data_IF_727298811813
#
_entry.id   IF_727298811813
#
_cell.length_a   1.000
_cell.length_b   1.000
_cell.length_c   1.000
_cell.angle_alpha   90.00
_cell.angle_beta   90.00
_cell.angle_gamma   90.00
#
_symmetry.space_group_name_H-M   'P 1'
#
loop_
_entity.id
_entity.type
_entity.pdbx_description
1 polymer ?
#
# COMPACT_ATOMS: atom_id res chain seq x y z
N UNK A 1 -16.91 21.09 -3.37
CA UNK A 1 -16.76 20.05 -2.46
C UNK A 1 -17.68 19.20 -2.01
N UNK A 2 -17.20 17.86 -1.76
CA UNK A 2 -18.30 16.87 -1.58
C UNK A 2 -18.99 17.26 -0.68
N UNK A 3 -20.37 17.45 0.08
CA UNK A 3 -21.32 17.59 1.26
C UNK A 3 -21.69 16.24 1.51
N UNK A 4 -21.23 15.90 2.87
CA UNK A 4 -21.30 14.81 3.94
C UNK A 4 -22.33 15.14 4.77
N UNK A 5 -22.90 14.16 5.17
CA UNK A 5 -24.32 13.74 6.09
C UNK A 5 -23.69 13.43 7.40
N UNK A 6 -22.71 12.96 7.55
CA UNK A 6 -22.37 12.26 9.09
C UNK A 6 -20.71 11.75 8.55
N UNK A 7 -20.20 11.97 9.61
CA UNK A 7 -18.67 11.44 9.51
C UNK A 7 -18.51 10.07 9.52
N UNK A 8 -19.44 8.85 9.61
CA UNK A 8 -19.17 7.93 8.75
C UNK A 8 -19.55 7.94 7.63
N UNK A 9 -20.38 8.31 7.08
CA UNK A 9 -19.75 8.86 5.17
C UNK A 9 -18.71 9.34 5.00
N UNK A 10 -18.43 10.71 5.59
CA UNK A 10 -17.06 11.02 5.55
C UNK A 10 -15.51 10.33 5.19
N UNK A 11 -15.78 9.36 6.42
CA UNK A 11 -14.66 7.90 6.42
C UNK A 11 -14.51 7.38 5.94
N UNK A 12 -16.00 6.75 5.24
CA UNK A 12 -15.83 5.59 4.26
C UNK A 12 -15.64 6.16 2.55
N UNK A 13 -15.98 7.66 2.52
CA UNK A 13 -15.44 8.32 1.14
C UNK A 13 -13.08 8.14 1.52
N UNK A 14 -12.89 8.68 2.23
CA UNK A 14 -11.77 8.92 2.72
C UNK A 14 -10.99 7.35 2.49
N UNK A 15 -11.48 6.44 3.12
CA UNK A 15 -11.24 4.84 2.95
C UNK A 15 -11.62 4.21 1.25
N UNK A 16 -12.43 4.96 0.50
CA UNK A 16 -12.90 4.21 -0.64
C UNK A 16 -11.49 5.03 -1.54
N UNK A 17 -11.78 6.32 -1.59
CA UNK A 17 -10.26 7.40 -2.38
C UNK A 17 -8.75 6.71 -1.68
N UNK A 18 -8.81 5.86 -0.75
CA UNK A 18 -7.20 5.75 -0.29
C UNK A 18 -7.54 4.42 -1.51
N UNK A 19 -8.15 3.44 -1.01
CA UNK A 19 -8.55 2.18 -1.50
C UNK A 19 -8.27 2.03 -3.36
N UNK A 20 -9.12 2.85 -3.77
CA UNK A 20 -9.12 3.56 -5.17
C UNK A 20 -7.34 3.80 -6.09
N UNK A 21 -6.93 4.51 -5.07
CA UNK A 21 -5.68 5.33 -5.55
C UNK A 21 -4.51 3.97 -5.52
N UNK A 22 -4.23 3.97 -4.21
CA UNK A 22 -3.84 2.25 -3.94
C UNK A 22 -3.95 1.08 -5.11
N UNK A 23 -4.84 0.77 -5.30
CA UNK A 23 -5.08 0.01 -6.32
C UNK A 23 -4.87 -0.11 -7.87
N UNK A 24 -4.71 1.70 -8.44
CA UNK A 24 -3.89 2.32 -8.87
C UNK A 24 -2.45 1.71 -9.53
N UNK A 25 -1.53 2.14 -8.62
CA UNK A 25 -0.13 2.34 -7.52
C UNK A 25 0.02 0.84 -7.60
N UNK A 26 -0.36 -0.44 -7.49
CA UNK A 26 -0.32 -1.91 -7.27
C UNK A 26 0.09 -2.12 -8.86
N UNK A 27 1.73 -2.64 -8.82
CA UNK A 27 2.27 -3.34 -10.24
C UNK A 27 1.07 -4.51 -10.95
N UNK A 28 0.72 -4.39 -11.87
CA UNK A 28 -0.29 -5.90 -12.38
C UNK A 28 0.82 -6.87 -12.48
N UNK A 29 0.54 -7.73 -11.55
CA UNK A 29 0.95 -9.14 -12.24
C UNK A 29 -0.18 -10.25 -11.89
N UNK A 30 -0.28 -10.99 -10.79
CA UNK A 30 -1.16 -11.86 -10.44
C UNK A 30 -2.54 -11.23 -10.47
N UNK A 31 -2.97 -9.99 -10.09
CA UNK A 31 -3.48 -9.15 -9.36
C UNK A 31 -3.96 -9.73 -7.31
N UNK A 32 -3.16 -10.55 -7.21
CA UNK A 32 -4.04 -10.83 -5.68
C UNK A 32 -3.66 -9.68 -4.74
N UNK A 33 -2.83 -8.88 -4.53
CA UNK A 33 -2.40 -7.82 -4.25
C UNK A 33 -3.48 -6.69 -4.22
N UNK A 34 -3.78 -6.47 -5.48
CA UNK A 34 -5.11 -5.40 -5.68
C UNK A 34 -6.41 -6.35 -4.87
N UNK A 35 -7.13 -7.68 -5.19
CA UNK A 35 -7.81 -8.06 -4.53
C UNK A 35 -7.62 -8.34 -3.35
N UNK A 36 -6.61 -8.37 -2.38
CA UNK A 36 -6.69 -8.44 -0.82
C UNK A 36 -6.62 -7.35 -0.11
N UNK A 37 -6.09 -5.94 -0.70
CA UNK A 37 -6.96 -5.05 -0.56
C UNK A 37 -7.70 -4.40 0.02
N UNK A 38 -8.19 -4.58 1.37
CA UNK A 38 -9.72 -3.64 1.85
C UNK A 38 -9.28 -3.14 2.75
N UNK A 39 -10.60 -2.53 3.00
CA UNK A 39 -10.64 -1.50 3.68
C UNK A 39 -11.98 -1.13 4.56
N UNK A 40 -12.38 -0.92 5.91
CA UNK A 40 -13.15 -1.17 7.05
C UNK A 40 -12.91 0.08 7.78
N UNK A 41 -14.29 0.67 7.86
CA UNK A 41 -14.72 1.52 9.01
C UNK A 41 -15.80 1.35 9.72
N UNK A 42 -15.05 1.04 11.05
CA UNK A 42 -15.94 0.66 12.51
C UNK A 42 -16.35 1.01 13.80
N UNK A 43 -17.55 1.53 13.64
CA UNK A 43 -18.10 2.90 14.42
C UNK A 43 -18.29 1.18 15.89
N UNK A 44 -18.18 2.56 17.09
CA UNK A 44 -17.87 2.31 18.61
C UNK A 44 -18.44 2.75 19.23
N UNK A 45 -18.97 2.60 20.62
CA UNK A 45 -19.72 4.04 21.41
C UNK A 45 -19.61 4.99 21.54
N UNK A 46 -17.90 5.29 21.76
CA UNK A 46 -17.21 6.57 21.73
C UNK A 46 -15.94 6.25 20.80
N UNK A 47 -15.59 5.98 19.80
CA UNK A 47 -14.44 5.53 18.64
C UNK A 47 -15.21 5.09 17.39
N UNK A 48 -14.27 5.77 16.38
CA UNK A 48 -14.78 4.90 15.14
C UNK A 48 -13.25 5.15 14.72
N UNK A 49 -13.00 3.69 13.99
CA UNK A 49 -11.69 2.85 13.77
C UNK A 49 -11.59 2.57 12.09
N UNK A 50 -10.74 2.77 11.50
CA UNK A 50 -10.71 3.03 10.26
C UNK A 50 -9.43 2.19 10.15
N UNK A 51 -9.67 0.98 9.02
CA UNK A 51 -8.46 -0.34 9.48
C UNK A 51 -8.52 -0.35 7.45
N UNK A 52 -7.10 -0.95 7.44
CA UNK A 52 -6.44 -0.99 5.62
C UNK A 52 -6.20 -2.82 5.65
N UNK A 53 -6.40 -3.69 5.14
CA UNK A 53 -5.78 -5.10 5.42
C UNK A 53 -5.73 -5.03 3.83
N UNK A 54 -4.17 -5.91 3.60
CA UNK A 54 -3.61 -6.54 2.98
C UNK A 54 -2.70 -7.91 2.62
N UNK A 55 -2.45 -8.23 1.43
CA UNK A 55 -1.64 -9.09 1.90
C UNK A 55 0.04 -9.24 2.59
N UNK A 56 0.67 -9.85 3.68
CA UNK A 56 1.80 -9.05 4.19
C UNK A 56 2.48 -8.83 3.28
N UNK A 57 3.07 -9.37 1.92
CA UNK A 57 4.03 -8.82 1.35
C UNK A 57 3.95 -7.25 0.28
N UNK A 58 2.97 -7.30 0.34
CA UNK A 58 1.73 -5.27 0.26
C UNK A 58 2.74 -4.20 0.72
N UNK A 59 3.22 -4.80 2.27
CA UNK A 59 4.23 -3.67 3.28
C UNK A 59 5.37 -3.85 2.54
N UNK A 60 5.53 -4.50 2.28
CA UNK A 60 7.47 -5.06 1.59
C UNK A 60 7.77 -4.36 0.50
N UNK A 61 6.13 -4.21 -0.85
CA UNK A 61 6.31 -3.83 -1.94
C UNK A 61 5.92 -1.92 -1.70
N UNK A 62 5.26 -1.76 -0.81
CA UNK A 62 4.90 -0.54 -0.11
C UNK A 62 6.19 0.15 0.56
N UNK A 63 6.92 0.02 1.23
CA UNK A 63 8.10 0.43 2.19
C UNK A 63 9.04 0.00 1.40
N UNK A 64 9.22 -1.16 0.73
CA UNK A 64 10.32 -1.76 0.02
C UNK A 64 11.17 -2.61 1.27
N UNK A 65 12.40 -2.82 0.52
CA UNK A 65 13.19 -3.98 1.39
C UNK A 65 14.70 -3.37 1.41
N UNK A 66 15.32 -3.29 2.45
CA UNK A 66 16.85 -2.86 2.14
C UNK A 66 17.74 -4.61 1.48
N UNK A 67 18.76 -4.05 1.07
CA UNK A 67 19.38 -5.06 0.50
C UNK A 67 20.98 -5.99 1.23
N UNK A 68 20.82 -7.02 1.09
CA UNK A 68 22.11 -6.88 2.17
C UNK A 68 23.50 -6.62 2.09
N UNK A 69 23.64 -5.75 0.67
CA UNK A 69 25.05 -5.45 0.92
C UNK A 69 24.82 -3.48 1.22
N UNK A 70 25.08 -3.04 2.00
CA UNK A 70 24.51 -1.61 2.64
C UNK A 70 25.31 -0.36 2.10
N UNK A 71 26.01 -1.02 0.98
CA UNK A 71 26.74 0.49 0.10
C UNK A 71 25.74 1.37 -0.80
N UNK A 72 24.60 0.71 -0.70
CA UNK A 72 23.83 1.14 -2.01
C UNK A 72 22.81 2.71 -1.20
N UNK A 73 23.43 3.36 -1.01
CA UNK A 73 23.41 4.60 -1.18
C UNK A 73 22.47 5.10 -1.67
N UNK A 74 21.24 5.33 -1.80
CA UNK A 74 20.63 6.24 -3.13
C UNK A 74 19.37 5.85 -3.68
N UNK A 75 18.85 4.63 -3.28
CA UNK A 75 17.44 4.10 -4.17
C UNK A 75 16.46 4.27 -3.03
N UNK A 76 16.60 5.23 -2.02
CA UNK A 76 15.30 5.23 -1.19
C UNK A 76 15.15 3.37 -0.39
N UNK A 77 15.67 2.65 -0.63
CA UNK A 77 15.53 1.29 0.19
C UNK A 77 16.05 1.52 1.53
N UNK A 78 17.31 2.61 2.11
CA UNK A 78 17.83 2.65 2.68
C UNK A 78 16.84 3.58 4.12
N UNK A 79 16.07 3.56 3.57
CA UNK A 79 14.74 4.35 4.53
C UNK A 79 13.82 3.66 4.75
N UNK A 80 13.99 1.89 4.13
CA UNK A 80 12.68 1.07 5.22
C UNK A 80 12.75 0.59 5.94
N UNK A 81 11.92 0.23 6.74
CA UNK A 81 11.79 -0.85 8.18
C UNK A 81 12.43 -1.47 7.68
N UNK A 82 12.04 -2.78 6.85
CA UNK A 82 12.55 -4.07 5.76
C UNK A 82 13.65 -3.96 5.55
N UNK A 83 14.21 -5.23 6.17
CA UNK A 83 16.13 -6.12 5.70
C UNK A 83 16.01 -7.23 5.09
N UNK A 84 16.60 -7.76 4.15
CA UNK A 84 16.92 -9.17 3.48
C UNK A 84 17.77 -9.78 5.22
N UNK A 85 17.71 -11.08 5.20
CA UNK A 85 18.15 -11.39 6.58
C UNK A 85 19.46 -12.00 5.66
N UNK A 86 20.82 -12.27 6.67
CA UNK A 86 22.03 -12.70 6.28
C UNK A 86 22.10 -13.84 5.40
N UNK A 87 20.94 -14.63 6.22
CA UNK A 87 21.14 -16.00 5.92
C UNK A 87 19.39 -16.31 5.07
N UNK A 88 19.09 -15.76 4.00
CA UNK A 88 18.13 -15.92 3.81
C UNK A 88 18.04 -17.46 2.25
N UNK A 89 18.14 -18.55 3.05
CA UNK A 89 17.47 -19.49 2.31
C UNK A 89 17.21 -19.69 1.30
N UNK A 90 16.02 -18.44 0.48
CA UNK A 90 15.10 -17.96 -0.04
C UNK A 90 15.90 -18.01 -1.13
N UNK A 91 17.48 -17.90 -1.31
CA UNK A 91 18.72 -17.52 -2.83
C UNK A 91 18.68 -18.83 -3.56
N UNK A 92 18.61 -19.83 -2.70
CA UNK A 92 19.78 -21.15 -3.11
C UNK A 92 18.71 -22.37 -3.29
N UNK A 93 16.98 -22.41 -3.25
CA UNK A 93 16.55 -23.59 -3.16
C UNK A 93 16.01 -23.34 -4.97
N UNK A 94 16.45 -24.98 -5.61
CA UNK A 94 16.25 -24.47 -6.92
C UNK A 94 14.23 -25.29 -7.45
N UNK A 95 13.76 -25.05 -6.27
CA UNK A 95 12.55 -25.68 -6.41
C UNK A 95 11.41 -24.61 -5.68
N UNK A 96 11.75 -23.50 -5.28
CA UNK A 96 10.68 -22.87 -4.18
C UNK A 96 10.93 -21.61 -3.95
N UNK A 97 12.24 -21.21 -3.92
CA UNK A 97 13.13 -19.97 -3.59
C UNK A 97 12.73 -18.44 -4.59
N UNK A 98 12.93 -17.95 -4.09
CA UNK A 98 13.44 -16.86 -4.54
C UNK A 98 13.80 -16.49 -6.16
N UNK A 99 14.61 -17.23 -6.34
CA UNK A 99 14.85 -18.02 -7.53
C UNK A 99 13.91 -18.54 -8.59
N UNK A 100 13.15 -19.19 -8.15
CA UNK A 100 12.34 -19.92 -8.80
C UNK A 100 11.18 -19.40 -8.88
N UNK A 101 10.95 -18.53 -7.77
CA UNK A 101 9.74 -17.52 -8.10
C UNK A 101 9.72 -16.17 -9.34
N UNK A 102 11.04 -15.95 -9.26
CA UNK A 102 11.44 -15.00 -10.86
C UNK A 102 11.47 -15.72 -11.43
N UNK A 103 12.45 -16.93 -11.91
CA UNK A 103 12.57 -17.25 -13.14
C UNK A 103 10.51 -17.60 -13.83
N UNK A 104 9.83 -18.15 -13.06
CA UNK A 104 8.37 -18.42 -13.20
C UNK A 104 7.70 -16.75 -13.49
N UNK A 105 8.22 -15.94 -13.42
CA UNK A 105 7.77 -14.43 -12.94
C UNK A 105 8.60 -14.10 -14.79
N UNK A 106 9.73 -14.07 -14.99
CA UNK A 106 9.88 -13.79 -16.30
C UNK A 106 9.52 -14.62 -17.17
N UNK A 107 9.42 -16.11 -17.13
CA UNK A 107 8.56 -16.54 -18.20
C UNK A 107 7.42 -16.32 -18.42
N UNK A 108 6.40 -15.75 -17.37
CA UNK A 108 5.53 -15.16 -17.62
C UNK A 108 5.30 -13.86 -18.45
N UNK A 109 5.94 -12.95 -17.82
CA UNK A 109 6.67 -11.74 -18.69
C UNK A 109 7.11 -11.61 -19.97
N UNK A 110 7.43 -13.17 -20.38
CA UNK A 110 8.19 -13.08 -22.25
C UNK A 110 9.39 -12.13 -21.52
N UNK A 111 10.33 -12.16 -20.54
CA UNK A 111 11.38 -12.02 -20.43
C UNK A 111 12.56 -12.85 -20.78
N UNK A 112 13.39 -12.28 -21.94
CA UNK A 112 14.70 -13.39 -22.22
C UNK A 112 15.69 -12.77 -22.68
N UNK A 113 17.10 -13.08 -21.78
CA UNK A 113 18.05 -12.31 -22.00
C UNK A 113 18.94 -13.13 -22.82
N UNK A 114 20.13 -12.73 -23.39
CA UNK A 114 21.29 -13.43 -24.50
C UNK A 114 22.29 -13.36 -23.73
N UNK A 115 23.25 -14.21 -23.14
CA UNK A 115 24.31 -14.46 -22.76
C UNK A 115 25.57 -13.92 -24.09
N UNK A 116 26.19 -12.82 -23.05
CA UNK A 116 27.36 -11.51 -24.09
C UNK A 116 27.90 -12.17 -24.67
N UNK A 117 28.50 -13.65 -24.33
CA UNK A 117 29.96 -14.32 -24.69
C UNK A 117 29.34 -15.16 -25.75
N UNK A 118 27.97 -15.90 -25.81
CA UNK A 118 28.00 -17.16 -26.21
C UNK A 118 26.78 -16.36 -27.53
N UNK A 119 26.11 -15.40 -27.01
CA UNK A 119 24.96 -15.26 -27.80
C UNK A 119 23.52 -15.68 -27.89
N UNK A 120 23.96 -17.16 -26.92
CA UNK A 120 22.35 -18.19 -26.57
C UNK A 120 21.15 -17.23 -25.45
N UNK A 121 20.61 -17.87 -25.81
CA UNK A 121 19.25 -17.02 -24.87
C UNK A 121 19.78 -17.69 -23.50
N UNK A 122 19.32 -16.98 -22.35
CA UNK A 122 19.50 -17.80 -21.18
C UNK A 122 18.48 -18.31 -20.57
N UNK A 123 18.44 -19.62 -20.15
CA UNK A 123 17.40 -20.64 -19.38
C UNK A 123 16.73 -18.97 -18.85
N UNK A 124 15.45 -19.56 -18.36
CA UNK A 124 14.88 -19.10 -17.23
C UNK A 124 15.26 -19.08 -16.23
N UNK A 125 15.41 -20.05 -15.22
CA UNK A 125 16.39 -21.00 -14.05
C UNK A 125 17.49 -19.59 -14.01
N UNK A 126 18.50 -20.06 -14.49
CA UNK A 126 19.78 -18.55 -15.08
C UNK A 126 19.26 -17.04 -14.59
N UNK A 127 18.49 -16.54 -15.49
CA UNK A 127 17.50 -15.89 -15.37
C UNK A 127 17.35 -15.64 -14.06
N UNK A 128 16.83 -16.16 -13.39
CA UNK A 128 15.57 -16.31 -11.56
C UNK A 128 16.98 -15.98 -10.88
N UNK A 129 18.05 -16.81 -10.95
CA UNK A 129 18.99 -16.81 -9.97
C UNK A 129 19.44 -15.51 -10.33
N UNK A 130 20.01 -14.98 -11.15
CA UNK A 130 20.75 -13.62 -11.61
C UNK A 130 19.51 -12.55 -10.80
N UNK A 131 18.50 -12.12 -11.10
CA UNK A 131 17.24 -11.81 -10.59
C UNK A 131 17.32 -11.24 -9.21
N UNK A 132 17.24 -12.80 -8.83
CA UNK A 132 16.95 -12.69 -7.08
C UNK A 132 18.07 -12.58 -6.50
N UNK A 133 19.42 -12.36 -7.11
CA UNK A 133 20.54 -12.38 -6.32
C UNK A 133 21.00 -10.92 -6.30
N UNK A 134 20.31 -10.18 -7.16
CA UNK A 134 20.94 -8.64 -7.61
C UNK A 134 19.03 -8.48 -7.09
N UNK A 135 18.36 -8.85 -6.55
CA UNK A 135 17.11 -8.39 -5.51
C UNK A 135 17.84 -8.13 -4.05
N UNK A 136 18.07 -9.44 -3.93
CA UNK A 136 18.64 -9.85 -2.23
C UNK A 136 20.14 -8.56 -2.30
N UNK A 137 20.64 -8.53 -3.13
CA UNK A 137 21.83 -7.28 -3.14
C UNK A 137 21.36 -5.87 -2.83
N UNK A 138 20.77 -5.58 -3.35
CA UNK A 138 20.05 -4.20 -3.78
C UNK A 138 19.41 -3.32 -2.98
N UNK A 139 18.11 -4.89 -2.68
CA UNK A 139 16.49 -4.47 -2.26
C UNK A 139 15.78 -4.16 -3.16
N UNK A 140 14.79 -3.96 -2.17
CA UNK A 140 13.48 -3.97 -3.33
C UNK A 140 12.82 -1.88 -3.33
N UNK A 141 13.13 -1.48 -4.30
CA UNK A 141 12.66 0.07 -4.47
C UNK A 141 10.58 0.29 -3.67
N UNK A 142 10.91 0.82 -2.50
CA UNK A 142 9.81 1.54 -2.57
C UNK A 142 8.57 1.72 -3.46
N UNK A 143 7.40 1.32 -3.52
CA UNK A 143 6.29 1.60 -4.60
C UNK A 143 5.25 2.48 -4.15
N UNK A 144 5.15 2.86 -2.92
CA UNK A 144 4.93 3.66 -1.51
C UNK A 144 3.01 3.78 -2.24
N UNK A 145 2.74 2.96 -2.79
CA UNK A 145 1.14 2.67 -3.31
C UNK A 145 0.17 2.91 -2.50
N UNK A 146 0.18 2.60 -1.27
CA UNK A 146 -0.62 2.70 -0.58
C UNK A 146 -0.21 4.45 1.40
N UNK A 147 0.98 4.47 0.84
CA UNK A 147 1.45 5.47 1.52
C UNK A 147 1.41 7.04 1.33
N UNK A 148 1.48 6.78 -0.22
CA UNK A 148 1.15 8.71 -0.54
C UNK A 148 -0.18 8.30 -0.82
N UNK A 149 -1.50 7.84 -1.27
CA UNK A 149 -2.85 7.69 -1.04
C UNK A 149 -2.72 8.37 0.03
N UNK A 150 -2.78 7.45 0.86
CA UNK A 150 -2.99 7.14 2.36
C UNK A 150 -2.88 9.04 3.38
N UNK A 151 -1.41 9.57 2.41
CA UNK A 151 -0.87 10.74 3.46
C UNK A 151 -1.59 11.40 2.82
N UNK A 152 -1.78 11.51 1.28
CA UNK A 152 -3.08 12.67 0.81
C UNK A 152 -4.17 13.18 1.16
N UNK A 153 -4.76 11.93 1.18
CA UNK A 153 -6.04 11.84 1.43
C UNK A 153 -6.27 12.19 3.88
N UNK A 154 -5.46 11.72 4.06
CA UNK A 154 -5.43 11.79 5.84
C UNK A 154 -4.89 13.32 6.38
N UNK A 155 -4.20 13.95 5.01
CA UNK A 155 -3.59 15.43 5.35
C UNK A 155 -5.26 16.29 5.43
N UNK A 156 -6.19 16.17 4.71
CA UNK A 156 -7.19 16.85 4.33
C UNK A 156 -8.31 16.80 5.41
N UNK A 157 -8.41 15.19 5.91
CA UNK A 157 -9.48 14.35 7.02
C UNK A 157 -9.77 15.32 8.20
N UNK A 158 -8.71 16.21 8.93
CA UNK A 158 -8.91 17.24 9.39
C UNK A 158 -9.96 18.52 9.55
N UNK A 159 -9.48 18.81 8.35
CA UNK A 159 -9.91 20.00 8.06
C UNK A 159 -11.63 19.90 7.72
N UNK A 160 -11.77 18.82 7.19
CA UNK A 160 -13.24 18.06 6.85
C UNK A 160 -13.89 17.44 7.63
N UNK A 161 -12.94 17.09 9.25
CA UNK A 161 -14.04 16.68 10.27
C UNK A 161 -14.25 17.95 10.80
N UNK A 162 -13.30 19.15 10.72
CA UNK A 162 -13.99 19.71 11.78
C UNK A 162 -14.95 21.16 10.75
N UNK A 163 -15.37 21.29 9.76
CA UNK A 163 -16.20 21.43 8.73
C UNK A 163 -17.35 20.90 9.37
N UNK A 164 -17.36 19.55 9.16
CA UNK A 164 -18.53 18.67 9.63
C UNK A 164 -19.14 19.12 11.42
N UNK A 165 -18.05 19.39 12.27
CA UNK A 165 -18.20 19.46 13.61
C UNK A 165 -18.78 20.69 13.63
N UNK A 166 -18.27 21.45 13.18
CA UNK A 166 -19.00 23.25 12.88
C UNK A 166 -20.45 23.21 12.37
N UNK A 167 -20.78 22.00 11.33
CA UNK A 167 -22.42 22.43 10.68
C UNK A 167 -23.19 21.49 11.49
N UNK A 168 -22.57 19.94 12.17
CA UNK A 168 -23.44 19.81 13.51
C UNK A 168 -23.80 20.52 14.71
N UNK A 169 -22.65 21.38 15.37
CA UNK A 169 -22.66 21.73 16.31
C UNK A 169 -23.92 23.48 16.11
N UNK A 170 -24.04 23.80 14.62
CA UNK A 170 -24.83 25.04 14.31
C UNK A 170 -26.46 24.30 14.29
N UNK A 171 -26.76 22.95 13.55
CA UNK A 171 -27.86 22.26 13.53
C UNK A 171 -28.45 22.24 15.48
N UNK A 172 -27.23 21.54 15.54
CA UNK A 172 -27.59 21.11 17.21
C UNK A 172 -28.46 22.59 17.47
N UNK A 173 -27.88 23.83 17.76
CA UNK A 173 -28.12 25.27 18.14
C UNK A 173 -28.86 25.45 18.35
N UNK A 174 -29.39 25.49 16.41
CA UNK A 174 -30.86 25.62 15.59
C UNK A 174 -31.76 25.00 16.04
N UNK A 175 -31.90 23.61 16.89
CA UNK A 175 -32.88 22.98 17.05
C UNK A 175 -33.20 23.44 18.48
N UNK A 176 -31.85 23.72 19.61
CA UNK A 176 -32.13 23.59 20.55
C UNK A 176 -33.18 25.21 20.96
N UNK A 177 -32.71 26.06 20.23
CA UNK A 177 -33.38 27.54 20.13
C UNK A 177 -34.38 27.38 19.72
N UNK A 178 -35.41 26.40 18.40
CA UNK A 178 -36.73 26.08 18.11
C UNK A 178 -37.61 25.34 18.85
N UNK A 179 -36.72 24.35 19.85
CA UNK A 179 -37.37 24.07 20.58
C UNK A 179 -37.95 25.00 22.09
N UNK A 180 -37.05 25.65 22.25
CA UNK A 180 -36.91 27.38 23.16
C UNK A 180 -38.33 28.19 23.29
N UNK A 181 -38.40 28.03 22.00
CA UNK A 181 -38.93 29.54 21.11
C UNK A 181 -40.28 28.41 21.08
N UNK A 182 -40.57 27.65 21.16
CA UNK A 182 -42.06 26.77 20.78
C UNK A 182 -42.85 26.63 22.22
N UNK A 183 -42.01 26.20 23.62
CA UNK A 183 -42.15 26.18 24.67
C UNK A 183 -42.61 27.36 25.72
N UNK A 184 -42.50 28.55 24.73
CA UNK A 184 -42.42 30.25 25.24
C UNK A 184 -43.83 30.53 24.26
N UNK A 185 -44.26 29.98 23.95
CA UNK A 185 -45.81 30.30 22.94
C UNK A 185 -47.18 29.54 23.82
#
# INVERSE_FOLDING_TARGET
>A
MAQFNSIQELLDDFKDNVIREAKKGIPRDTGNLANSFKGYVKESKNSIQISFEMDEYGFYKDKGVKGNKSSNKGNGQNKSPYKFGTNSSLIGKASGGMSGIMAKWAKRKGIQWKDKTTGRFMSHKSMGYIIARSIYSKGLKPSLFFTKPFEKYYNKLPDELMEMFGFDMEKLFNQITDENFKKLK
#
